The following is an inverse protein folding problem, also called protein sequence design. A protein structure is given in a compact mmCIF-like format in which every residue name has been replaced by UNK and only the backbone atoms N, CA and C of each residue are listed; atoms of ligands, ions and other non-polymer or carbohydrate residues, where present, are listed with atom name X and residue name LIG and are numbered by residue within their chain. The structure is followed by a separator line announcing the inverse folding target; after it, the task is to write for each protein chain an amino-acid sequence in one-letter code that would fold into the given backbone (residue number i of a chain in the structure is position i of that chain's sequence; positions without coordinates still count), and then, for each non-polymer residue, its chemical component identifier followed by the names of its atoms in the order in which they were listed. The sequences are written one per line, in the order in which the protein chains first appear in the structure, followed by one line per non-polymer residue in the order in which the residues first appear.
data_IF_661306403207
#
_entry.id   IF_661306403207
#
_cell.length_a   1.000
_cell.length_b   1.000
_cell.length_c   1.000
_cell.angle_alpha   90.00
_cell.angle_beta   90.00
_cell.angle_gamma   90.00
#
_symmetry.space_group_name_H-M   'P 1'
#
loop_
_entity.id
_entity.type
_entity.pdbx_description
1 polymer ?
#
# COMPACT_ATOMS: atom_id res chain seq x y z
N UNK A 1 -15.27 4.90 -2.78
CA UNK A 1 -14.86 3.93 -2.29
C UNK A 1 -13.49 3.79 -1.32
N UNK A 2 -13.14 3.46 -0.66
CA UNK A 2 -11.66 3.77 0.32
C UNK A 2 -11.26 1.80 0.76
N UNK A 3 -9.99 1.81 0.30
CA UNK A 3 -9.24 0.18 -0.02
C UNK A 3 -8.63 0.57 1.63
N UNK A 4 -8.84 -0.38 2.38
CA UNK A 4 -7.68 -0.57 3.54
C UNK A 4 -6.08 -1.21 2.81
N UNK A 5 -5.20 -0.45 3.56
CA UNK A 5 -4.16 -0.66 3.67
C UNK A 5 -3.13 -0.93 4.39
N UNK A 6 -3.89 -1.78 5.44
CA UNK A 6 -3.51 -1.70 6.96
C UNK A 6 -2.60 -3.25 6.67
N UNK A 7 -2.60 -4.25 6.00
CA UNK A 7 -2.14 -4.70 5.53
C UNK A 7 -0.47 -4.50 4.92
N UNK A 8 -0.81 -3.69 3.74
CA UNK A 8 0.13 -3.13 3.31
C UNK A 8 1.19 -2.52 4.15
N UNK A 9 0.51 -1.76 4.81
CA UNK A 9 1.64 -0.93 6.03
C UNK A 9 2.59 -1.82 6.93
N UNK A 10 1.47 -2.79 7.50
CA UNK A 10 2.05 -3.81 7.98
C UNK A 10 3.51 -4.35 7.09
N UNK A 11 3.21 -4.95 6.23
CA UNK A 11 4.33 -5.20 4.98
C UNK A 11 5.57 -4.55 4.93
N UNK A 12 5.07 -2.81 4.91
CA UNK A 12 6.16 -2.01 4.60
C UNK A 12 6.83 -1.94 6.01
N UNK A 13 6.10 -1.84 7.14
CA UNK A 13 6.86 -2.29 8.60
C UNK A 13 8.10 -3.00 8.43
N UNK A 14 7.46 -4.05 8.34
CA UNK A 14 8.16 -5.66 8.44
C UNK A 14 9.55 -5.72 7.68
N UNK A 15 9.42 -5.11 6.11
CA UNK A 15 10.50 -4.97 5.24
C UNK A 15 11.30 -4.18 5.11
N UNK A 16 10.94 -2.90 5.69
CA UNK A 16 11.54 -1.60 5.01
C UNK A 16 11.39 -0.95 6.37
N UNK A 17 10.81 -1.02 7.74
CA UNK A 17 10.75 0.06 8.40
C UNK A 17 10.10 0.97 8.59
N UNK A 18 10.57 1.91 7.51
CA UNK A 18 10.04 3.36 7.52
C UNK A 18 8.79 3.83 6.00
N UNK A 19 7.98 4.21 5.65
CA UNK A 19 7.27 4.95 4.38
C UNK A 19 8.30 5.58 4.16
N UNK A 20 9.10 6.76 4.81
CA UNK A 20 10.37 6.96 3.57
C UNK A 20 11.26 5.96 2.68
N UNK A 21 11.28 4.63 3.20
CA UNK A 21 12.56 4.01 2.70
C UNK A 21 11.29 2.99 1.70
N UNK A 22 10.04 3.02 2.03
CA UNK A 22 9.34 2.33 0.71
C UNK A 22 8.79 3.49 -0.22
N UNK A 23 8.72 4.75 0.00
CA UNK A 23 9.09 5.73 -1.28
C UNK A 23 10.14 5.88 -2.08
N UNK A 24 10.96 5.89 -1.00
CA UNK A 24 12.66 5.52 -1.90
C UNK A 24 12.37 4.39 -3.03
N UNK A 25 12.49 3.29 -2.07
CA UNK A 25 12.23 1.97 -3.29
C UNK A 25 11.61 2.26 -4.30
N UNK A 26 10.48 3.36 -4.11
CA UNK A 26 9.39 2.68 -5.24
C UNK A 26 9.15 4.04 -6.40
N UNK A 27 10.53 5.08 -6.37
CA UNK A 27 10.42 6.11 -6.63
C UNK A 27 9.67 7.22 -6.53
N UNK A 28 8.94 7.28 -5.28
CA UNK A 28 8.06 8.66 -5.23
C UNK A 28 7.89 9.08 -4.42
N UNK A 29 7.77 10.57 -4.14
CA UNK A 29 8.16 11.27 -2.51
C UNK A 29 7.17 10.09 -1.13
N UNK A 30 7.46 10.96 -0.10
CA UNK A 30 6.96 10.09 1.33
C UNK A 30 5.33 10.93 0.63
N UNK A 31 5.06 12.35 0.79
CA UNK A 31 4.42 12.76 0.88
C UNK A 31 3.24 12.01 -0.49
N UNK A 32 3.58 11.18 -1.31
CA UNK A 32 2.64 10.69 -2.46
C UNK A 32 2.38 9.48 -1.79
N UNK A 33 3.16 8.74 -0.94
CA UNK A 33 2.99 7.43 -0.13
C UNK A 33 1.94 7.84 0.55
N UNK A 34 2.06 9.05 1.38
CA UNK A 34 1.01 9.19 2.63
C UNK A 34 -0.51 9.36 2.05
N UNK A 35 -0.06 10.12 0.88
CA UNK A 35 -1.73 9.99 0.04
C UNK A 35 -2.35 8.97 -0.48
N UNK A 36 -1.53 8.22 -0.86
CA UNK A 36 -2.03 6.96 -1.86
C UNK A 36 -2.14 5.64 -0.31
N UNK A 37 -1.87 5.30 0.43
CA UNK A 37 -2.26 5.40 2.12
C UNK A 37 -3.48 5.92 2.01
N UNK A 38 -3.45 7.28 2.47
CA UNK A 38 -4.76 7.25 2.98
C UNK A 38 -6.04 7.70 1.64
N UNK A 39 -5.91 7.02 0.66
CA UNK A 39 -6.99 6.93 -0.28
C UNK A 39 -7.17 8.64 -0.59
N UNK A 40 -6.24 8.62 -0.73
CA UNK A 40 -6.37 10.73 -1.22
C UNK A 40 -5.67 10.59 -2.90
N UNK A 41 -5.29 9.42 -3.10
CA UNK A 41 -5.13 9.39 -4.62
C UNK A 41 -4.60 7.67 -4.92
N UNK A 42 -4.28 7.31 -5.99
CA UNK A 42 -4.86 5.87 -6.24
C UNK A 42 -3.08 5.59 -6.46
N UNK A 43 -3.00 4.10 -6.13
CA UNK A 43 -1.40 3.16 -6.67
C UNK A 43 -1.60 3.35 -8.20
N UNK A 44 -0.29 3.99 -8.89
CA UNK A 44 0.04 3.36 -10.47
C UNK A 44 -0.05 1.86 -10.42
N UNK A 45 -0.04 1.53 -11.82
CA UNK A 45 0.65 0.44 -12.06
C UNK A 45 1.67 -0.23 -12.28
N UNK A 46 2.30 1.12 -12.41
CA UNK A 46 3.99 0.71 -11.92
C UNK A 46 4.55 0.44 -10.37
N UNK A 47 3.69 1.57 -9.48
CA UNK A 47 3.96 1.49 -8.03
C UNK A 47 3.23 0.21 -7.28
N UNK A 48 2.31 0.38 -8.10
CA UNK A 48 2.16 -1.85 -7.51
C UNK A 48 2.98 -2.52 -7.69
N UNK A 49 3.24 -2.94 -9.13
CA UNK A 49 4.93 -3.78 -9.53
C UNK A 49 5.96 -3.71 -8.60
N UNK A 50 6.31 -2.19 -8.88
CA UNK A 50 7.65 -2.12 -7.80
C UNK A 50 7.44 -2.51 -6.39
N UNK A 51 6.34 -2.43 -5.94
CA UNK A 51 5.99 -2.51 -4.61
C UNK A 51 5.93 -4.26 -4.04
N UNK A 52 5.25 -4.64 -5.28
CA UNK A 52 5.95 -6.34 -5.31
C UNK A 52 6.91 -6.63 -4.85
N UNK A 53 7.60 -6.01 -5.70
CA UNK A 53 9.30 -6.72 -6.04
C UNK A 53 9.65 -6.45 -4.71
N UNK A 54 9.72 -5.15 -4.83
CA UNK A 54 10.51 -4.63 -3.20
C UNK A 54 9.93 -5.10 -1.83
N UNK A 55 8.94 -5.46 -1.40
CA UNK A 55 7.79 -6.00 -0.16
C UNK A 55 8.03 -7.44 -0.88
N UNK A 56 8.46 -8.03 -1.46
CA UNK A 56 8.06 -9.58 -1.83
C UNK A 56 6.83 -10.18 -1.29
N UNK A 57 5.65 -9.39 -1.76
CA UNK A 57 4.72 -10.01 -1.67
C UNK A 57 4.06 -11.07 -2.53
N UNK A 58 3.70 -12.18 -2.50
CA UNK A 58 3.47 -13.48 -3.60
C UNK A 58 2.05 -12.69 -4.50
N UNK A 59 2.40 -13.10 -5.45
CA UNK A 59 1.34 -13.34 -6.53
C UNK A 59 -0.54 -13.51 -6.17
N UNK A 60 -0.53 -14.60 -5.42
CA UNK A 60 -1.82 -14.43 -5.27
C UNK A 60 -2.09 -13.80 -4.14
N UNK A 61 -0.97 -12.80 -3.54
CA UNK A 61 -1.78 -12.07 -1.96
C UNK A 61 -1.77 -10.50 -2.43
N UNK A 62 -1.67 -10.48 -3.96
CA UNK A 62 -1.87 -9.14 -4.49
C UNK A 62 -3.57 -7.66 -4.24
N UNK A 63 -4.15 -8.68 -3.97
CA UNK A 63 -5.24 -8.39 -3.65
C UNK A 63 -5.52 -7.90 -2.53
N UNK A 64 -4.67 -8.94 -1.96
CA UNK A 64 -4.83 -8.68 -0.18
C UNK A 64 -4.55 -7.28 0.37
N UNK A 65 -3.53 -6.79 -0.51
CA UNK A 65 -2.84 -5.72 0.23
C UNK A 65 -2.75 -4.43 -0.56
N UNK A 66 -3.31 -4.44 -2.11
CA UNK A 66 -3.73 -3.42 -2.52
C UNK A 66 -5.64 -3.06 -2.85
N UNK A 67 -6.34 -3.98 -2.83
CA UNK A 67 -7.51 -4.05 -3.26
C UNK A 67 -8.32 -4.28 -2.41
N UNK A 68 -8.04 -4.46 -0.82
CA UNK A 68 -9.22 -4.57 -0.02
C UNK A 68 -9.93 -3.60 0.19
N UNK A 69 -11.16 -3.86 0.44
CA UNK A 69 -12.32 -2.65 0.50
C UNK A 69 -12.32 -1.99 1.86
N UNK A 70 -12.14 -1.16 2.32
CA UNK A 70 -12.52 -1.15 3.78
C UNK A 70 -14.13 -1.09 3.85
N UNK A 71 -14.28 -1.60 5.25
CA UNK A 71 -15.94 -2.08 5.24
C UNK A 71 -16.37 -0.98 6.60
N UNK A 72 -17.47 -0.87 6.25
CA UNK A 72 -18.09 0.30 7.26
C UNK A 72 -18.72 -0.41 8.72
N UNK A 73 -17.60 0.35 9.76
CA UNK A 73 -18.25 -0.18 11.08
C UNK A 73 -19.72 0.30 11.68
N UNK A 74 -20.15 1.25 10.96
CA UNK A 74 -21.34 1.30 11.92
C UNK A 74 -22.57 1.25 10.94
N UNK A 75 -22.61 0.20 10.43
CA UNK A 75 -23.84 -0.37 9.59
C UNK A 75 -24.46 -1.61 9.99
N UNK A 76 -25.74 -0.97 10.70
CA UNK A 76 -26.64 -1.45 11.47
C UNK A 76 -27.65 -2.46 11.06
#
# INVERSE_FOLDING_TARGET
MNYSYDKLKGRIKEILDTQDRYAEEIGISVTSVNYKLNNKSFFTQNEIYNSIKVLKIPANEIQEYFFTQEVEKNSI
#
